data_IF_902893246806
#
_entry.id   IF_902893246806
#
_cell.length_a   1.000
_cell.length_b   1.000
_cell.length_c   1.000
_cell.angle_alpha   90.00
_cell.angle_beta   90.00
_cell.angle_gamma   90.00
#
_symmetry.space_group_name_H-M   'P 1'
#
loop_
_entity.id
_entity.type
_entity.pdbx_description
1 polymer ?
#
# COMPACT_ATOMS: atom_id res chain seq x y z
N UNK A 1 15.26 -23.26 -10.34
CA UNK A 1 14.51 -22.10 -11.12
C UNK A 1 15.46 -21.13 -10.03
N UNK A 2 16.62 -21.00 -9.98
CA UNK A 2 17.53 -19.87 -9.29
C UNK A 2 18.50 -19.33 -10.66
N UNK A 3 18.80 -19.20 -11.56
CA UNK A 3 19.40 -18.16 -13.00
C UNK A 3 19.08 -17.78 -12.88
N UNK A 4 17.41 -17.42 -13.19
CA UNK A 4 16.63 -16.36 -13.45
C UNK A 4 16.49 -15.07 -12.34
N UNK A 5 16.41 -15.60 -11.21
CA UNK A 5 16.32 -14.33 -10.45
C UNK A 5 17.87 -13.63 -9.71
N UNK A 6 19.18 -14.58 -10.02
CA UNK A 6 20.68 -14.38 -9.89
C UNK A 6 20.45 -13.28 -11.32
N UNK A 7 20.66 -13.18 -12.31
CA UNK A 7 20.08 -12.52 -13.30
C UNK A 7 19.20 -11.45 -13.57
N UNK A 8 18.71 -11.52 -13.11
CA UNK A 8 17.13 -10.15 -12.66
C UNK A 8 17.88 -9.33 -11.57
N UNK A 9 18.62 -9.92 -10.53
CA UNK A 9 19.61 -9.21 -9.36
C UNK A 9 20.69 -8.25 -9.93
N UNK A 10 21.59 -9.18 -10.77
CA UNK A 10 22.13 -8.11 -11.63
C UNK A 10 22.27 -7.29 -12.62
N UNK A 11 20.97 -7.12 -13.08
CA UNK A 11 20.37 -6.18 -14.11
C UNK A 11 20.60 -5.03 -13.55
N UNK A 12 21.76 -3.99 -14.07
CA UNK A 12 21.74 -2.94 -13.46
C UNK A 12 20.63 -1.45 -14.40
N UNK A 13 19.66 -2.11 -14.63
CA UNK A 13 18.63 -1.26 -15.46
C UNK A 13 17.04 -1.25 -14.58
N UNK A 14 16.59 -0.73 -14.86
CA UNK A 14 15.36 -0.58 -14.02
C UNK A 14 14.02 -1.63 -14.95
N UNK A 15 13.60 -2.70 -13.72
CA UNK A 15 12.72 -3.66 -14.03
C UNK A 15 11.48 -3.22 -13.70
N UNK A 16 10.32 -3.38 -14.79
CA UNK A 16 8.97 -3.37 -14.17
C UNK A 16 8.56 -5.17 -14.66
N UNK A 17 8.26 -5.96 -13.53
CA UNK A 17 7.54 -7.20 -13.72
C UNK A 17 6.32 -7.04 -13.62
N UNK A 18 5.07 -7.78 -14.08
CA UNK A 18 4.03 -8.00 -13.89
C UNK A 18 4.18 -9.50 -14.11
N UNK A 19 3.68 -10.31 -13.35
CA UNK A 19 3.30 -11.85 -12.70
C UNK A 19 2.25 -11.87 -11.65
N UNK A 20 1.57 -12.60 -11.99
CA UNK A 20 0.50 -13.37 -11.12
C UNK A 20 1.14 -14.49 -9.69
N UNK A 21 2.45 -14.92 -10.29
CA UNK A 21 3.50 -15.60 -9.34
C UNK A 21 3.78 -15.20 -8.01
N UNK A 22 3.32 -15.19 -6.96
CA UNK A 22 3.88 -14.30 -5.51
C UNK A 22 5.13 -15.18 -5.30
N UNK A 23 5.58 -16.39 -5.28
CA UNK A 23 6.91 -16.59 -4.67
C UNK A 23 8.33 -15.85 -5.78
N UNK A 24 7.72 -15.38 -7.16
CA UNK A 24 8.63 -14.83 -8.42
C UNK A 24 9.16 -13.70 -7.74
N UNK A 25 7.70 -12.81 -7.34
CA UNK A 25 7.77 -11.54 -7.35
C UNK A 25 8.26 -11.42 -5.96
N UNK A 26 7.95 -11.92 -4.77
CA UNK A 26 8.34 -12.01 -3.29
C UNK A 26 10.39 -11.87 -3.68
N UNK A 27 10.99 -13.08 -4.34
CA UNK A 27 12.44 -13.31 -4.32
C UNK A 27 13.27 -11.82 -5.66
N UNK A 28 12.45 -11.15 -6.48
CA UNK A 28 13.08 -10.69 -7.29
C UNK A 28 12.36 -8.79 -6.82
N UNK A 29 11.50 -9.14 -6.44
CA UNK A 29 11.20 -7.33 -6.03
C UNK A 29 11.47 -6.88 -5.06
N UNK A 30 12.02 -5.98 -5.30
CA UNK A 30 12.77 -4.76 -3.93
C UNK A 30 11.67 -3.65 -3.98
N UNK A 31 10.78 -3.61 -4.92
CA UNK A 31 9.57 -2.56 -4.47
C UNK A 31 8.52 -3.06 -5.45
N UNK A 32 7.57 -3.16 -4.63
CA UNK A 32 5.65 -3.81 -5.06
C UNK A 32 5.04 -2.32 -5.37
N UNK A 33 4.33 -2.58 -6.47
CA UNK A 33 3.47 -1.26 -6.60
C UNK A 33 2.21 -2.01 -6.69
N UNK A 34 0.87 -1.50 -5.83
CA UNK A 34 -0.42 -2.38 -5.35
C UNK A 34 -1.23 -1.31 -5.63
N UNK A 35 -2.48 -1.63 -6.28
CA UNK A 35 -3.50 -0.81 -6.55
C UNK A 35 -4.75 -0.99 -5.83
N UNK A 36 -4.91 0.12 -5.26
CA UNK A 36 -6.15 0.26 -3.62
C UNK A 36 -7.17 0.75 -4.15
N UNK A 37 -7.32 0.39 -5.96
CA UNK A 37 -8.85 1.10 -5.79
C UNK A 37 -8.71 3.01 -6.40
N UNK A 38 -9.78 3.27 -7.40
CA UNK A 38 -9.82 4.06 -7.55
C UNK A 38 -8.52 5.00 -8.48
N UNK A 39 -7.95 4.53 -8.63
CA UNK A 39 -6.83 4.31 -9.92
C UNK A 39 -5.54 5.20 -9.08
N UNK A 40 -5.97 4.89 -7.37
CA UNK A 40 -4.22 4.85 -6.73
C UNK A 40 -3.69 3.66 -7.17
N UNK A 41 -2.46 4.25 -6.62
CA UNK A 41 -0.84 3.55 -6.72
C UNK A 41 -0.15 3.73 -5.53
N UNK A 42 -0.12 2.55 -5.13
CA UNK A 42 0.77 2.98 -3.42
C UNK A 42 1.88 2.10 -3.80
N UNK A 43 2.93 2.58 -3.55
CA UNK A 43 4.33 1.66 -3.74
C UNK A 43 4.59 1.31 -2.22
N UNK A 44 4.99 0.55 -1.93
CA UNK A 44 5.65 -0.48 -1.22
C UNK A 44 6.71 -1.06 -1.07
N UNK A 45 7.47 -1.39 -0.22
CA UNK A 45 9.28 -1.54 0.30
C UNK A 45 9.68 -2.96 0.61
N UNK A 46 9.71 -4.21 -0.08
CA UNK A 46 10.15 -5.08 0.27
C UNK A 46 9.12 -6.11 -1.31
N UNK A 47 9.02 -7.65 -1.22
CA UNK A 47 8.75 -8.41 -1.74
C UNK A 47 7.02 -8.50 -1.84
N UNK A 48 6.44 -9.21 -2.22
CA UNK A 48 4.98 -9.77 -2.03
C UNK A 48 3.75 -9.31 -0.83
N UNK A 49 4.96 -10.37 -0.21
CA UNK A 49 4.27 -10.55 1.38
C UNK A 49 4.21 -9.65 2.44
N UNK A 50 5.44 -8.69 2.54
CA UNK A 50 6.10 -7.14 2.76
C UNK A 50 4.67 -6.24 2.74
N UNK A 51 4.56 -6.15 0.90
CA UNK A 51 3.59 -5.28 0.32
C UNK A 51 2.25 -5.62 1.14
N UNK A 52 1.65 -7.10 1.46
CA UNK A 52 0.46 -7.36 1.74
C UNK A 52 -0.33 -6.76 2.73
N UNK A 53 1.36 -6.62 3.46
CA UNK A 53 1.28 -6.68 5.18
C UNK A 53 0.76 -4.85 5.21
N UNK A 54 1.63 -4.45 4.71
CA UNK A 54 1.48 -3.19 4.48
C UNK A 54 0.77 -2.11 3.94
N UNK A 55 -0.19 -3.41 3.28
CA UNK A 55 -1.75 -3.19 3.02
C UNK A 55 -2.30 -3.15 3.47
N UNK A 56 -2.24 -4.06 4.28
CA UNK A 56 -3.61 -4.18 5.56
C UNK A 56 -3.48 -3.05 6.48
N UNK A 57 -2.10 -2.88 7.10
CA UNK A 57 -1.96 -1.66 7.91
C UNK A 57 -2.73 0.08 7.26
N UNK A 58 -2.07 -0.03 6.28
CA UNK A 58 -2.73 1.39 5.54
C UNK A 58 -4.35 0.76 5.67
N UNK A 59 -5.39 -0.25 5.12
CA UNK A 59 -6.73 -0.11 5.34
C UNK A 59 -7.07 -0.21 6.42
N UNK A 60 -6.17 -0.92 7.55
CA UNK A 60 -6.70 -0.28 8.76
C UNK A 60 -6.44 1.16 9.36
N UNK A 61 -5.22 1.79 9.16
CA UNK A 61 -5.12 3.48 9.07
C UNK A 61 -6.66 4.43 8.93
N UNK A 62 -6.28 4.20 7.40
CA UNK A 62 -7.78 4.82 6.38
C UNK A 62 -9.13 4.53 7.00
N UNK A 63 -9.48 3.10 7.81
CA UNK A 63 -10.55 3.11 8.24
C UNK A 63 -10.64 3.95 10.10
N UNK A 64 -9.43 3.56 10.70
CA UNK A 64 -9.34 5.01 11.94
C UNK A 64 -9.23 6.25 11.35
N UNK A 65 -8.77 6.68 10.62
CA UNK A 65 -8.85 8.06 10.05
C UNK A 65 -10.21 9.02 10.15
N UNK A 66 -10.77 8.08 8.60
CA UNK A 66 -12.51 8.12 8.51
C UNK A 66 -13.33 8.41 9.26
N UNK A 67 -13.10 7.22 10.76
CA UNK A 67 -13.79 7.63 12.04
C UNK A 67 -13.71 8.86 12.44
N UNK A 68 -12.18 9.00 12.40
CA UNK A 68 -11.74 10.00 13.64
C UNK A 68 -11.63 11.42 12.53
N UNK A 69 -12.39 11.59 11.40
CA UNK A 69 -12.77 12.93 10.77
C UNK A 69 -14.33 12.88 10.90
N UNK A 70 -15.10 11.92 11.15
CA UNK A 70 -16.48 12.16 11.28
C UNK A 70 -16.43 12.24 12.60
N UNK A 71 -15.69 11.96 13.68
CA UNK A 71 -16.37 12.41 15.09
C UNK A 71 -15.62 13.82 15.20
N UNK A 72 -14.66 14.35 14.55
CA UNK A 72 -14.52 15.87 14.68
C UNK A 72 -15.36 17.00 14.13
N UNK A 73 -16.34 16.42 13.08
CA UNK A 73 -16.94 17.18 12.31
C UNK A 73 -18.31 16.88 13.30
N UNK A 74 -18.62 16.28 14.26
CA UNK A 74 -19.84 16.18 14.95
C UNK A 74 -19.40 17.01 15.59
N UNK A 75 -18.66 17.43 16.51
CA UNK A 75 -17.91 18.24 17.61
C UNK A 75 -18.22 19.49 17.42
N UNK A 76 -17.72 19.69 16.23
CA UNK A 76 -18.11 21.10 15.44
C UNK A 76 -19.19 21.72 15.50
N UNK A 77 -20.35 21.19 14.62
CA UNK A 77 -21.45 20.98 14.86
C UNK A 77 -22.00 21.41 15.80
N UNK A 78 -22.22 20.81 16.70
CA UNK A 78 -22.80 21.03 18.35
C UNK A 78 -22.22 22.05 18.70
N UNK A 79 -20.87 22.63 18.40
CA UNK A 79 -20.37 24.24 19.63
C UNK A 79 -21.03 25.53 18.43
N UNK A 80 -21.70 25.45 16.80
CA UNK A 80 -22.15 26.56 16.07
C UNK A 80 -23.86 26.56 16.64
N UNK A 81 -24.25 25.71 17.41
CA UNK A 81 -25.65 25.93 17.93
C UNK A 81 -25.91 26.67 19.63
N UNK A 82 -25.21 26.75 19.92
CA UNK A 82 -25.62 27.92 21.18
C UNK A 82 -25.32 29.23 21.55
N UNK A 83 -24.94 29.71 20.29
CA UNK A 83 -25.03 31.07 20.14
C UNK A 83 -25.93 31.73 19.14
N UNK A 84 -27.37 31.57 19.79
CA UNK A 84 -28.62 32.30 19.79
C UNK A 84 -29.75 32.70 20.76
#
# INVERSE_FOLDING_TARGET
MELLEEILTDYQGTLLIVSHDRQFIDNTATECYLFEGEGRLNKYVGGFFDAKQQQANVWASKAVEEQAKAKKTEVQKRRKCGEK
#
